data_IF_439498855825
#
_entry.id   IF_439498855825
#
_cell.length_a   1.000
_cell.length_b   1.000
_cell.length_c   1.000
_cell.angle_alpha   90.00
_cell.angle_beta   90.00
_cell.angle_gamma   90.00
#
_symmetry.space_group_name_H-M   'P 1'
#
loop_
_entity.id
_entity.type
_entity.pdbx_description
1 polymer ?
#
# COMPACT_ATOMS: atom_id res chain seq x y z
N UNK A 1 19.98 4.74 -4.25
CA UNK A 1 20.78 4.01 -4.88
C UNK A 1 20.08 4.70 -6.63
N UNK A 2 21.07 4.64 -8.05
CA UNK A 2 20.85 5.24 -8.72
C UNK A 2 20.53 4.33 -9.65
N UNK A 3 21.11 3.88 -9.47
CA UNK A 3 20.63 2.31 -10.61
C UNK A 3 20.92 0.55 -10.05
N UNK A 4 19.87 0.30 -10.77
CA UNK A 4 20.14 -1.19 -11.21
C UNK A 4 20.94 -2.14 -10.75
N UNK A 5 22.00 -1.99 -11.36
CA UNK A 5 23.71 -2.40 -11.21
C UNK A 5 23.97 -1.86 -9.89
N UNK A 6 23.85 -0.65 -9.52
CA UNK A 6 23.96 -0.90 -7.67
C UNK A 6 23.30 -1.57 -6.89
N UNK A 7 22.17 -1.65 -7.12
CA UNK A 7 21.38 -2.41 -6.41
C UNK A 7 21.38 -3.79 -6.39
N UNK A 8 22.40 -4.44 -7.54
CA UNK A 8 22.46 -5.43 -7.76
C UNK A 8 23.33 -6.03 -6.68
N UNK A 9 24.55 -4.85 -6.47
CA UNK A 9 26.00 -5.05 -6.83
C UNK A 9 25.79 -4.76 -4.85
N UNK A 10 25.24 -4.16 -4.08
CA UNK A 10 24.90 -3.84 -2.56
C UNK A 10 23.95 -5.00 -2.02
N UNK A 11 23.71 -6.00 -3.06
CA UNK A 11 22.24 -6.78 -2.31
C UNK A 11 23.56 -8.24 -2.52
N UNK A 12 24.14 -8.52 -3.09
CA UNK A 12 25.41 -9.55 -3.62
C UNK A 12 26.42 -9.23 -2.14
N UNK A 13 26.98 -7.73 -1.66
CA UNK A 13 27.47 -7.53 -0.68
C UNK A 13 26.96 -7.96 0.54
N UNK A 14 25.81 -8.20 0.32
CA UNK A 14 24.74 -8.31 2.15
C UNK A 14 24.60 -7.24 2.74
N UNK A 15 24.37 -5.99 2.21
CA UNK A 15 23.72 -5.01 2.47
C UNK A 15 22.33 -5.39 2.75
N UNK A 16 21.33 -5.19 4.02
CA UNK A 16 19.84 -5.20 4.39
C UNK A 16 19.00 -4.27 4.09
N UNK A 17 19.50 -3.37 4.06
CA UNK A 17 19.19 -1.48 4.07
C UNK A 17 18.99 -0.69 2.59
N UNK A 18 18.22 -0.66 1.79
CA UNK A 18 18.16 -0.40 0.64
C UNK A 18 17.49 1.07 0.43
N UNK A 19 17.92 2.50 0.01
CA UNK A 19 17.03 3.64 -0.61
C UNK A 19 17.76 4.31 -2.02
N UNK A 20 16.50 4.56 -2.30
CA UNK A 20 17.25 5.68 -3.37
C UNK A 20 16.37 5.69 -4.67
N UNK A 21 16.44 6.19 -5.78
CA UNK A 21 15.38 6.58 -7.07
C UNK A 21 14.98 5.07 -7.88
N UNK A 22 16.11 4.32 -7.72
CA UNK A 22 16.37 3.06 -8.69
C UNK A 22 15.03 2.61 -8.01
N UNK A 23 14.77 2.24 -7.08
CA UNK A 23 13.82 1.57 -5.90
C UNK A 23 12.11 2.35 -6.22
N UNK A 24 12.16 3.47 -6.31
CA UNK A 24 10.78 4.13 -6.43
C UNK A 24 10.62 3.78 -7.84
N UNK A 25 11.51 4.32 -9.14
CA UNK A 25 11.21 3.96 -10.32
C UNK A 25 12.21 3.16 -11.23
N UNK A 26 12.27 2.07 -11.21
CA UNK A 26 12.62 1.22 -11.71
C UNK A 26 12.27 1.57 -13.12
N UNK A 27 12.98 1.83 -14.30
CA UNK A 27 12.95 2.02 -15.56
C UNK A 27 11.59 1.54 -16.36
N UNK A 28 10.61 2.27 -16.38
CA UNK A 28 9.69 2.04 -17.18
C UNK A 28 9.81 2.07 -18.67
N UNK A 29 10.26 1.00 -18.85
CA UNK A 29 9.62 0.85 -20.61
C UNK A 29 8.42 0.78 -21.23
N UNK A 30 8.41 2.37 -21.49
CA UNK A 30 6.80 2.56 -22.07
C UNK A 30 6.56 1.89 -22.81
N UNK A 31 5.00 1.21 -23.03
CA UNK A 31 4.52 0.20 -24.12
C UNK A 31 4.42 -1.17 -23.92
N UNK A 32 4.83 -1.30 -22.58
CA UNK A 32 3.89 -2.50 -21.82
C UNK A 32 2.12 -2.75 -21.72
N UNK A 33 1.64 -2.98 -22.30
CA UNK A 33 0.09 -3.34 -22.06
C UNK A 33 0.19 -4.84 -20.73
N UNK A 34 -0.97 -4.42 -19.93
CA UNK A 34 -1.36 -5.12 -18.58
C UNK A 34 -1.37 -6.43 -19.24
N UNK A 35 -1.01 -7.12 -18.42
CA UNK A 35 -1.54 -9.00 -18.71
C UNK A 35 -2.65 -9.24 -18.43
N UNK A 36 -2.90 -10.26 -18.99
CA UNK A 36 -4.25 -11.03 -18.20
C UNK A 36 -4.47 -11.33 -17.11
N UNK A 37 -3.50 -11.66 -16.24
CA UNK A 37 -2.75 -12.04 -14.93
C UNK A 37 -3.14 -11.10 -13.81
N UNK A 38 -2.56 -9.32 -14.54
CA UNK A 38 -2.49 -8.27 -13.61
C UNK A 38 -3.70 -7.76 -14.28
N UNK A 39 -4.31 -7.61 -14.95
CA UNK A 39 -5.94 -7.39 -15.22
C UNK A 39 -6.85 -8.22 -14.00
N UNK A 40 -6.51 -9.41 -13.93
CA UNK A 40 -7.19 -9.98 -12.73
C UNK A 40 -7.26 -9.40 -11.89
N UNK A 41 -5.86 -9.76 -11.28
CA UNK A 41 -5.66 -8.68 -9.61
C UNK A 41 -6.26 -7.22 -10.02
N UNK A 42 -5.90 -6.52 -10.81
CA UNK A 42 -6.70 -5.28 -10.36
C UNK A 42 -8.29 -5.28 -10.45
N UNK A 43 -8.56 -6.29 -11.45
CA UNK A 43 -9.92 -6.38 -10.72
C UNK A 43 -10.50 -6.47 -9.28
N UNK A 44 -9.41 -7.64 -8.60
CA UNK A 44 -9.68 -7.71 -7.26
C UNK A 44 -9.52 -6.41 -6.60
N UNK A 45 -8.65 -5.89 -6.71
CA UNK A 45 -7.86 -4.77 -6.45
C UNK A 45 -9.18 -3.78 -6.32
N UNK A 46 -9.93 -3.35 -7.44
CA UNK A 46 -11.37 -2.86 -7.46
C UNK A 46 -12.03 -2.56 -6.79
N UNK A 47 -12.41 -4.30 -6.64
CA UNK A 47 -13.64 -4.56 -5.75
C UNK A 47 -13.43 -4.64 -4.35
N UNK A 48 -12.71 -5.16 -4.05
CA UNK A 48 -12.08 -3.99 -2.67
C UNK A 48 -11.68 -3.17 -2.10
N UNK A 49 -11.66 -2.05 -3.18
CA UNK A 49 -11.77 -0.85 -3.13
C UNK A 49 -12.89 -0.46 -2.86
N UNK A 50 -14.40 -0.59 -3.00
CA UNK A 50 -15.59 -0.22 -2.92
C UNK A 50 -15.48 0.26 -1.40
N UNK A 51 -16.21 0.78 -1.10
CA UNK A 51 -16.85 1.31 0.49
C UNK A 51 -18.47 0.94 0.92
N UNK A 52 -18.85 0.44 -0.28
CA UNK A 52 -20.32 -0.52 -0.32
C UNK A 52 -20.40 -1.84 0.10
N UNK A 53 -18.83 -2.20 -0.52
CA UNK A 53 -19.02 -3.87 -0.29
C UNK A 53 -19.40 -4.62 1.34
N UNK A 54 -20.27 -5.84 1.06
CA UNK A 54 -20.99 -6.52 1.80
C UNK A 54 -19.54 -7.45 2.73
N UNK A 55 -19.71 -7.27 3.84
CA UNK A 55 -18.46 -8.43 4.38
C UNK A 55 -18.78 -9.56 3.88
N UNK A 56 -19.92 -10.56 3.48
CA UNK A 56 -20.02 -11.51 2.95
C UNK A 56 -19.20 -11.86 1.51
N UNK A 57 -19.99 -10.84 0.98
CA UNK A 57 -19.45 -10.43 -0.72
C UNK A 57 -17.67 -10.84 -0.39
N UNK A 58 -17.03 -9.74 0.11
CA UNK A 58 -15.63 -10.03 0.65
C UNK A 58 -15.08 -11.31 1.16
N UNK A 59 -15.45 -12.04 2.16
CA UNK A 59 -15.64 -13.50 2.31
C UNK A 59 -15.70 -14.58 1.52
N UNK A 60 -16.87 -14.30 0.63
CA UNK A 60 -16.74 -15.08 -0.57
C UNK A 60 -15.42 -14.96 -1.72
N UNK A 61 -15.47 -13.67 -2.36
CA UNK A 61 -14.45 -14.02 -3.22
C UNK A 61 -13.24 -14.19 -2.66
N UNK A 62 -13.15 -13.79 -1.00
CA UNK A 62 -11.61 -14.46 -0.92
C UNK A 62 -11.46 -15.73 -1.13
N UNK A 63 -12.35 -16.49 -0.78
CA UNK A 63 -12.66 -18.25 -0.17
C UNK A 63 -12.45 -18.64 -1.65
N UNK A 64 -13.01 -18.38 -2.31
CA UNK A 64 -12.74 -18.17 -3.58
C UNK A 64 -11.22 -18.89 -4.44
N UNK A 65 -10.02 -18.57 -3.61
CA UNK A 65 -8.85 -18.23 -4.05
C UNK A 65 -8.16 -18.90 -2.55
N UNK A 66 -7.78 -20.47 -2.83
CA UNK A 66 -7.44 -20.71 -1.31
C UNK A 66 -5.96 -20.23 -1.08
N UNK A 67 -5.16 -20.27 -2.02
CA UNK A 67 -3.95 -19.29 -1.72
C UNK A 67 -4.26 -18.23 -1.08
N UNK A 68 -5.23 -17.45 -1.83
CA UNK A 68 -5.15 -16.60 -1.15
C UNK A 68 -5.87 -16.08 0.38
N UNK A 69 -6.73 -17.30 0.54
CA UNK A 69 -7.33 -17.42 2.00
C UNK A 69 -5.94 -17.57 3.11
N UNK A 70 -5.41 -19.14 2.98
CA UNK A 70 -4.23 -19.16 3.44
C UNK A 70 -3.41 -18.09 4.11
N UNK A 71 -3.29 -17.55 2.95
CA UNK A 71 -1.80 -16.16 3.32
C UNK A 71 -2.47 -14.79 3.85
N UNK A 72 -3.72 -15.08 3.74
CA UNK A 72 -4.65 -13.60 4.80
C UNK A 72 -4.93 -14.11 5.83
N UNK A 73 -4.97 -15.64 6.09
CA UNK A 73 -5.23 -16.06 7.79
C UNK A 73 -4.06 -16.00 8.26
N UNK A 74 -2.62 -16.37 7.48
CA UNK A 74 -1.22 -16.52 8.03
C UNK A 74 -0.85 -15.15 8.96
N UNK A 75 -1.52 -14.02 7.84
CA UNK A 75 -0.98 -12.67 7.97
C UNK A 75 -1.81 -12.40 9.85
N UNK A 76 -3.10 -12.70 9.18
CA UNK A 76 -4.01 -12.33 10.61
C UNK A 76 -3.43 -12.64 11.56
N UNK A 77 -3.18 -14.13 11.61
CA UNK A 77 -2.49 -14.65 12.90
C UNK A 77 -0.91 -14.44 13.05
N UNK A 78 -0.66 -13.25 12.35
CA UNK A 78 0.80 -12.89 12.73
C UNK A 78 0.61 -12.18 14.37
N UNK A 79 1.87 -12.26 14.95
CA UNK A 79 2.50 -11.62 16.43
C UNK A 79 1.71 -10.34 16.27
N UNK A 80 1.88 -9.31 15.34
CA UNK A 80 1.31 -7.77 14.70
C UNK A 80 -0.01 -7.84 15.47
N UNK A 81 -0.92 -8.33 15.63
CA UNK A 81 -2.07 -8.42 15.97
C UNK A 81 -2.48 -8.82 17.36
N UNK A 82 -1.79 -9.40 17.75
CA UNK A 82 -1.56 -9.67 18.86
C UNK A 82 -3.04 -10.62 19.72
N UNK A 83 -3.25 -11.84 18.41
CA UNK A 83 -4.53 -12.22 19.03
C UNK A 83 -4.51 -13.38 19.95
N UNK A 84 -5.29 -13.73 20.85
CA UNK A 84 -5.85 -14.47 21.52
C UNK A 84 -5.73 -15.94 21.51
N UNK A 85 -6.10 -16.12 20.14
CA UNK A 85 -6.24 -17.41 19.69
C UNK A 85 -6.57 -17.04 17.53
N UNK A 86 -6.13 -18.36 17.31
CA UNK A 86 -5.89 -18.05 15.79
C UNK A 86 -7.41 -18.03 15.55
N UNK A 87 -7.31 -17.56 14.13
CA UNK A 87 -8.25 -17.26 12.98
C UNK A 87 -8.13 -18.48 12.21
N UNK A 88 -9.92 -18.95 12.05
CA UNK A 88 -9.15 -19.85 10.90
C UNK A 88 -10.40 -19.85 9.38
N UNK A 89 -11.34 -19.16 9.85
CA UNK A 89 -11.87 -18.08 8.68
C UNK A 89 -12.02 -16.70 8.22
N UNK A 90 -11.71 -16.64 6.65
CA UNK A 90 -12.10 -14.95 6.57
C UNK A 90 -13.21 -14.25 7.69
N UNK A 91 -14.61 -15.30 7.20
CA UNK A 91 -15.74 -14.63 8.41
C UNK A 91 -15.51 -13.95 9.63
N UNK A 92 -14.40 -14.85 10.68
CA UNK A 92 -13.91 -14.72 12.00
C UNK A 92 -13.11 -13.73 11.79
N UNK A 93 -12.31 -13.30 10.79
CA UNK A 93 -11.10 -12.14 10.66
C UNK A 93 -11.74 -11.11 10.34
N UNK A 94 -12.99 -10.61 9.37
CA UNK A 94 -13.48 -10.22 9.72
C UNK A 94 -13.74 -9.44 10.82
N UNK A 95 -15.23 -10.51 12.05
CA UNK A 95 -15.51 -9.94 13.21
C UNK A 95 -14.56 -9.54 14.04
N UNK A 96 -13.35 -10.07 13.62
CA UNK A 96 -11.99 -9.83 14.97
C UNK A 96 -11.78 -8.74 14.46
N UNK A 97 -11.30 -8.21 13.30
CA UNK A 97 -10.25 -7.20 12.87
C UNK A 97 -10.81 -6.31 12.21
N UNK A 98 -12.31 -6.07 11.46
CA UNK A 98 -13.12 -5.49 11.28
C UNK A 98 -12.64 -5.45 9.39
N UNK A 99 -14.01 -5.23 8.52
CA UNK A 99 -14.04 -5.22 7.12
C UNK A 99 -12.81 -4.65 6.44
N UNK A 100 -12.20 -2.92 6.93
CA UNK A 100 -11.04 -2.56 6.16
C UNK A 100 -9.65 -3.32 6.43
N UNK A 101 -9.58 -4.08 7.63
CA UNK A 101 -8.12 -4.92 7.50
C UNK A 101 -8.10 -5.95 6.47
N UNK A 102 -9.04 -6.49 6.29
CA UNK A 102 -9.37 -7.50 5.73
C UNK A 102 -9.50 -7.05 4.00
N UNK A 103 -10.22 -6.09 3.83
CA UNK A 103 -10.32 -5.20 2.87
C UNK A 103 -8.40 -5.04 2.00
N UNK A 104 -7.52 -4.49 3.11
CA UNK A 104 -6.15 -3.81 2.90
C UNK A 104 -5.48 -4.83 2.55
N UNK A 105 -5.43 -6.71 3.46
CA UNK A 105 -4.72 -7.22 3.15
C UNK A 105 -4.99 -8.72 1.81
N UNK A 106 -6.48 -8.33 1.19
CA UNK A 106 -6.92 -8.77 0.50
C UNK A 106 -5.95 -7.86 -0.80
N UNK A 107 -6.52 -6.83 -0.51
CA UNK A 107 -5.84 -5.94 -1.63
C UNK A 107 -4.41 -6.01 -1.37
N UNK A 108 -3.26 -6.13 -0.75
CA UNK A 108 -2.10 -6.35 -0.41
C UNK A 108 -1.50 -7.49 -1.35
N UNK A 109 -2.57 -8.89 -0.90
CA UNK A 109 -2.53 -10.32 -1.84
C UNK A 109 -2.43 -10.28 -3.21
N UNK A 110 -3.41 -9.22 -3.69
CA UNK A 110 -3.84 -9.46 -4.68
C UNK A 110 -2.67 -8.73 -5.64
N UNK A 111 -2.44 -7.79 -5.36
CA UNK A 111 -0.87 -7.07 -5.75
C UNK A 111 0.56 -7.82 -6.18
N UNK A 112 0.73 -8.49 -4.74
CA UNK A 112 1.68 -9.18 -4.86
C UNK A 112 1.84 -10.34 -5.74
N UNK A 113 0.49 -11.13 -5.79
CA UNK A 113 0.24 -12.63 -6.84
C UNK A 113 1.01 -12.40 -7.81
N UNK A 114 1.02 -11.11 -8.28
CA UNK A 114 1.82 -10.69 -10.15
C UNK A 114 2.89 -10.11 -10.03
N UNK A 115 3.17 -9.28 -8.70
CA UNK A 115 4.38 -8.46 -8.81
C UNK A 115 6.04 -9.77 -8.97
N UNK A 116 6.79 -9.52 -9.69
CA UNK A 116 7.99 -9.98 -10.37
C UNK A 116 9.20 -8.79 -9.85
N UNK A 117 8.54 -7.82 -9.11
CA UNK A 117 9.24 -6.69 -8.49
C UNK A 117 10.17 -6.84 -7.25
N UNK A 118 11.60 -6.00 -7.06
CA UNK A 118 12.18 -5.87 -6.06
C UNK A 118 10.97 -5.87 -4.77
N UNK A 119 11.31 -7.16 -3.48
CA UNK A 119 10.74 -7.24 -2.64
C UNK A 119 10.89 -5.59 -1.65
N UNK A 120 11.96 -4.61 -1.67
CA UNK A 120 12.00 -3.49 -1.27
C UNK A 120 11.04 -2.47 -1.61
N UNK A 121 10.96 -2.59 -3.27
CA UNK A 121 10.00 -1.26 -3.63
C UNK A 121 8.60 -1.70 -2.88
N UNK A 122 8.25 -2.77 -2.96
CA UNK A 122 6.62 -3.39 -1.77
C UNK A 122 6.82 -2.88 -0.57
N UNK A 123 7.78 -2.98 0.32
CA UNK A 123 8.12 -2.77 1.60
C UNK A 123 8.25 -1.33 1.68
N UNK A 124 8.35 -0.42 0.81
CA UNK A 124 8.64 1.00 0.68
C UNK A 124 6.72 1.18 0.94
N UNK A 125 6.44 0.31 -0.41
CA UNK A 125 4.57 1.47 -0.57
C UNK A 125 3.95 0.19 0.58
N UNK A 126 4.15 -0.55 1.02
CA UNK A 126 3.49 -0.28 2.37
C UNK A 126 4.21 -0.10 3.50
N UNK A 127 5.04 0.88 3.60
CA UNK A 127 5.24 1.31 4.76
C UNK A 127 4.58 2.75 4.43
N UNK A 128 4.58 3.12 3.48
CA UNK A 128 3.87 4.36 2.86
C UNK A 128 2.15 4.46 2.85
N UNK A 129 1.86 3.37 2.90
CA UNK A 129 0.11 3.00 2.56
C UNK A 129 -0.07 3.38 4.59
N UNK A 130 0.91 2.27 5.04
CA UNK A 130 0.63 2.66 6.52
C UNK A 130 0.44 3.61 7.01
N UNK A 131 1.95 4.61 6.66
CA UNK A 131 1.88 5.86 7.06
C UNK A 131 0.29 6.74 6.93
N UNK A 132 0.17 6.85 5.76
CA UNK A 132 -0.84 7.83 5.53
C UNK A 132 -2.12 7.11 6.24
N UNK A 133 -2.70 5.76 7.01
CA UNK A 133 -3.73 5.00 7.50
C UNK A 133 -3.38 5.86 8.64
N UNK A 134 -2.36 5.58 8.93
CA UNK A 134 -1.65 6.30 10.44
C UNK A 134 -1.93 8.03 11.22
N UNK A 135 -2.03 8.53 9.82
CA UNK A 135 -2.08 10.01 9.80
C UNK A 135 -2.95 10.45 9.88
N UNK A 136 -4.31 9.35 9.49
CA UNK A 136 -5.50 9.77 8.89
C UNK A 136 -5.99 9.18 10.25
N UNK A 137 -6.08 8.48 11.22
CA UNK A 137 -6.60 7.83 12.65
C UNK A 137 -6.33 8.51 13.64
N UNK A 138 -5.17 9.59 13.44
CA UNK A 138 -4.91 10.62 14.06
C UNK A 138 -5.29 12.11 13.70
N UNK A 139 -5.83 11.80 12.73
CA UNK A 139 -6.85 13.32 12.34
C UNK A 139 -8.45 12.45 12.38
N UNK A 140 -8.41 12.17 13.03
CA UNK A 140 -10.26 11.85 12.98
C UNK A 140 -11.18 13.19 13.46
N UNK A 141 -10.71 13.93 14.31
CA UNK A 141 -11.28 15.15 14.87
C UNK A 141 -11.03 16.27 13.77
N UNK A 142 -10.52 16.21 13.31
CA UNK A 142 -10.60 17.63 12.20
C UNK A 142 -11.31 17.97 11.30
N UNK A 143 -11.72 18.67 10.48
CA UNK A 143 -12.75 19.42 9.65
C UNK A 143 -13.09 18.63 8.61
N UNK A 144 -11.74 17.80 8.18
CA UNK A 144 -11.73 17.61 6.99
C UNK A 144 -11.16 15.66 7.23
N UNK A 145 -11.66 15.10 7.53
CA UNK A 145 -11.55 14.02 8.42
C UNK A 145 -11.24 12.76 7.23
N UNK A 146 -10.20 12.34 6.71
CA UNK A 146 -9.83 11.34 5.63
C UNK A 146 -10.18 9.62 6.02
N UNK A 147 -10.97 9.25 5.33
CA UNK A 147 -10.79 7.32 5.75
C UNK A 147 -9.31 6.87 5.54
N UNK A 148 -9.35 5.84 6.87
CA UNK A 148 -8.32 5.62 7.07
C UNK A 148 -8.01 4.26 5.51
N UNK A 149 -9.07 3.51 5.02
CA UNK A 149 -8.49 2.45 4.34
C UNK A 149 -8.02 3.46 2.71
N UNK A 150 -8.99 4.27 2.72
CA UNK A 150 -8.37 5.13 1.38
C UNK A 150 -7.12 5.80 1.21
N UNK A 151 -6.85 6.44 2.64
CA UNK A 151 -5.18 6.86 2.50
C UNK A 151 -4.24 5.76 2.47
N UNK A 152 -4.46 4.42 3.20
CA UNK A 152 -3.95 3.38 2.72
C UNK A 152 -3.75 2.43 1.32
N UNK A 153 -5.22 3.09 0.36
CA UNK A 153 -5.59 2.32 -0.39
C UNK A 153 -4.40 3.20 -1.38
N UNK A 154 -4.73 4.45 -1.27
CA UNK A 154 -3.72 5.94 -2.03
C UNK A 154 -2.20 5.67 -1.93
N UNK A 155 -1.88 5.01 -0.55
CA UNK A 155 0.13 5.16 -0.56
C UNK A 155 0.28 3.90 -1.21
N UNK A 156 -0.53 2.65 -1.11
CA UNK A 156 0.18 2.02 -1.83
C UNK A 156 -0.05 1.47 -3.40
N UNK A 157 -1.09 2.16 -3.70
CA UNK A 157 -1.35 2.15 -5.03
C UNK A 157 -0.32 3.37 -5.67
N UNK A 158 0.20 4.43 -4.84
CA UNK A 158 1.39 5.28 -5.25
C UNK A 158 2.19 5.37 -6.23
N UNK A 159 2.75 3.89 -6.13
CA UNK A 159 3.79 3.65 -7.01
C UNK A 159 3.85 2.11 -7.51
N UNK A 160 2.49 1.36 -7.48
CA UNK A 160 2.32 0.12 -8.12
C UNK A 160 2.39 0.23 -9.89
N UNK A 161 2.71 1.25 -10.27
CA UNK A 161 2.30 1.18 -11.87
C UNK A 161 4.28 0.79 -11.99
N UNK A 162 5.02 1.27 -11.13
CA UNK A 162 6.32 0.76 -11.29
C UNK A 162 6.66 -1.02 -11.23
N UNK A 163 5.69 -1.19 -10.30
CA UNK A 163 5.32 -3.05 -9.70
C UNK A 163 4.98 -3.31 -10.96
N UNK A 164 4.27 -3.08 -12.04
CA UNK A 164 3.36 -3.45 -12.98
C UNK A 164 4.47 -3.38 -14.12
N UNK A 165 5.14 -2.46 -13.96
CA UNK A 165 6.33 -1.46 -15.47
C UNK A 165 5.20 -1.08 -16.54
N UNK A 166 4.08 -0.33 -15.92
CA UNK A 166 3.27 0.13 -16.79
C UNK A 166 3.04 1.91 -16.38
N UNK A 167 2.55 2.72 -17.31
CA UNK A 167 1.82 4.35 -16.54
C UNK A 167 1.01 4.25 -15.97
N UNK A 168 1.01 5.20 -14.67
CA UNK A 168 0.41 5.23 -13.73
C UNK A 168 -1.07 5.99 -13.96
N UNK A 169 -1.53 6.57 -15.41
CA UNK A 169 -2.58 6.56 -16.17
C UNK A 169 -3.24 5.57 -16.40
N UNK A 170 -2.67 4.31 -17.28
CA UNK A 170 -2.96 3.27 -18.06
C UNK A 170 -3.43 2.66 -16.45
N UNK A 171 -2.87 2.46 -15.74
CA UNK A 171 -3.08 1.35 -14.23
C UNK A 171 -3.93 2.17 -14.12
N UNK A 172 -4.41 3.07 -13.46
CA UNK A 172 -5.79 3.86 -12.93
C UNK A 172 -6.78 4.08 -13.95
N UNK A 173 -6.31 3.85 -14.96
CA UNK A 173 -7.17 3.66 -16.02
C UNK A 173 -8.22 2.34 -15.60
N UNK A 174 -7.28 1.22 -15.94
CA UNK A 174 -7.97 -0.14 -15.42
C UNK A 174 -8.55 -0.42 -14.07
N UNK A 175 -8.08 0.74 -13.10
CA UNK A 175 -8.94 0.13 -11.67
C UNK A 175 -10.61 0.85 -11.84
N UNK A 176 -11.28 0.14 -11.32
CA UNK A 176 -12.42 1.01 -10.94
C UNK A 176 -12.47 1.65 -9.54
N UNK A 177 -11.69 2.80 -9.59
CA UNK A 177 -12.06 4.11 -7.99
C UNK A 177 -12.65 4.93 -8.20
N UNK A 178 -13.14 5.12 -6.96
CA UNK A 178 -14.07 6.58 -6.78
C UNK A 178 -13.07 7.58 -7.48
N UNK A 179 -13.69 8.70 -7.87
CA UNK A 179 -13.41 9.90 -8.74
C UNK A 179 -11.85 10.38 -7.88
N UNK A 180 -12.29 10.45 -6.11
CA UNK A 180 -11.69 11.32 -5.64
C UNK A 180 -9.73 10.61 -4.94
N UNK A 181 -10.16 9.32 -5.39
CA UNK A 181 -9.26 8.34 -5.21
C UNK A 181 -8.34 8.33 -6.98
N UNK A 182 -8.97 8.46 -7.57
CA UNK A 182 -8.01 8.45 -9.24
C UNK A 182 -7.31 10.15 -8.96
N UNK A 183 -8.13 11.11 -8.70
CA UNK A 183 -7.42 12.17 -8.76
C UNK A 183 -6.39 12.83 -7.42
N UNK A 184 -6.29 11.99 -6.41
CA UNK A 184 -5.44 11.64 -5.50
C UNK A 184 -4.19 11.08 -5.99
N UNK A 185 -4.17 9.79 -6.98
CA UNK A 185 -3.00 9.16 -7.43
C UNK A 185 -2.91 10.16 -8.91
N UNK A 186 -3.69 10.65 -9.62
CA UNK A 186 -2.59 11.31 -10.75
C UNK A 186 -2.45 12.73 -10.73
N UNK A 187 -3.53 13.65 -10.06
CA UNK A 187 -3.10 14.94 -10.05
C UNK A 187 -2.67 15.57 -8.98
N UNK A 188 -2.76 14.81 -7.72
CA UNK A 188 -2.85 15.16 -6.49
C UNK A 188 -3.43 16.35 -5.85
N UNK A 189 -4.73 16.65 -6.63
CA UNK A 189 -5.49 17.52 -6.53
C UNK A 189 -6.61 17.16 -5.37
N UNK A 190 -6.32 17.01 -4.27
CA UNK A 190 -7.60 16.99 -3.51
C UNK A 190 -6.82 16.99 -1.74
N UNK A 191 -7.45 16.89 -0.43
CA UNK A 191 -6.99 16.28 0.43
C UNK A 191 -6.51 14.85 0.50
N UNK A 192 -6.43 14.28 -0.33
CA UNK A 192 -5.67 12.75 0.16
C UNK A 192 -4.39 12.75 -1.21
N UNK A 193 -4.76 13.79 -2.29
CA UNK A 193 -3.71 13.69 -2.70
C UNK A 193 -2.29 14.80 -1.99
N UNK A 194 -2.77 15.75 -1.57
CA UNK A 194 -2.28 16.63 -0.84
C UNK A 194 -1.31 15.89 0.28
N UNK A 195 -1.77 15.31 1.26
CA UNK A 195 -1.23 13.84 2.43
C UNK A 195 0.01 13.30 1.76
N UNK A 196 -0.74 12.47 0.62
CA UNK A 196 0.19 11.63 -0.29
C UNK A 196 1.45 12.34 -0.53
N UNK A 197 1.53 13.46 -1.35
CA UNK A 197 2.96 14.04 -1.73
C UNK A 197 3.61 14.30 -0.28
N UNK A 198 2.98 15.25 0.36
CA UNK A 198 3.51 15.63 1.59
C UNK A 198 4.17 14.02 2.36
N UNK A 199 3.87 13.16 2.57
CA UNK A 199 4.72 11.79 3.04
C UNK A 199 5.75 11.42 2.35
N UNK A 200 5.39 11.60 0.84
CA UNK A 200 6.25 11.58 0.32
C UNK A 200 7.59 12.05 -0.31
N UNK A 201 7.19 13.66 0.22
CA UNK A 201 8.38 14.28 0.41
C UNK A 201 8.93 14.59 2.18
N UNK A 202 7.92 14.22 2.87
CA UNK A 202 8.94 13.34 4.18
C UNK A 202 9.76 12.35 4.11
N UNK A 203 9.40 10.87 2.87
CA UNK A 203 10.72 10.29 2.80
C UNK A 203 11.77 10.47 2.02
N UNK A 204 11.65 11.59 1.33
CA UNK A 204 12.21 12.12 0.13
C UNK A 204 13.57 13.03 1.28
N UNK A 205 12.99 13.17 2.19
CA UNK A 205 13.20 14.58 2.64
C UNK A 205 13.53 15.98 2.05
N UNK A 206 12.38 16.14 1.58
CA UNK A 206 12.24 17.70 0.40
C UNK A 206 12.46 18.73 1.06
N UNK A 207 13.11 19.75 0.86
CA UNK A 207 12.91 20.62 1.59
C UNK A 207 11.52 21.45 1.76
N UNK A 208 10.98 21.47 0.51
CA UNK A 208 9.80 22.68 0.22
C UNK A 208 8.83 21.73 0.94
N UNK A 209 8.59 20.24 0.83
CA UNK A 209 7.51 19.73 1.97
C UNK A 209 7.61 20.66 3.61
N UNK A 210 9.03 20.37 4.07
CA UNK A 210 9.27 20.90 5.40
C UNK A 210 8.94 22.49 5.48
N UNK A 211 9.14 22.85 4.37
CA UNK A 211 8.86 24.26 4.39
C UNK A 211 7.19 24.97 4.54
N UNK A 212 6.79 24.12 4.04
CA UNK A 212 5.15 23.99 3.65
C UNK A 212 4.56 23.45 4.89
N UNK A 213 4.53 22.10 6.03
CA UNK A 213 4.19 21.62 6.95
C UNK A 213 4.77 22.66 7.93
N UNK A 214 3.62 22.50 8.92
CA UNK A 214 3.95 22.95 10.44
C UNK A 214 4.75 22.38 10.92
N UNK A 215 5.19 22.09 12.03
CA UNK A 215 6.56 21.51 12.97
C UNK A 215 5.72 20.19 13.53
N UNK A 216 4.15 20.67 13.58
CA UNK A 216 3.68 19.76 14.31
C UNK A 216 2.90 18.36 13.65
N UNK A 217 3.18 18.99 12.12
CA UNK A 217 2.79 18.30 11.60
C UNK A 217 3.86 16.93 10.92
N UNK A 218 5.10 17.79 10.96
CA UNK A 218 6.35 16.92 10.81
C UNK A 218 6.99 15.76 11.89
N UNK A 219 6.60 16.26 13.21
CA UNK A 219 6.95 15.37 14.01
C UNK A 219 5.15 14.32 13.84
N UNK A 220 4.10 14.39 13.81
CA UNK A 220 3.06 13.54 13.58
C UNK A 220 3.61 12.42 12.49
N UNK A 221 3.78 12.98 10.85
CA UNK A 221 4.04 12.60 9.72
C UNK A 221 5.48 11.59 10.24
N UNK A 222 6.42 12.24 10.70
CA UNK A 222 7.89 11.15 11.01
C UNK A 222 7.69 10.10 11.89
N UNK A 223 7.07 10.17 12.81
CA UNK A 223 6.48 9.32 13.89
C UNK A 223 5.49 8.28 13.30
N UNK A 224 4.46 8.05 12.36
CA UNK A 224 3.57 7.69 11.70
C UNK A 224 4.83 6.77 10.49
N UNK A 225 5.36 7.28 10.00
CA UNK A 225 6.27 7.03 8.76
C UNK A 225 7.18 5.37 9.74
N UNK A 226 7.70 5.94 10.80
CA UNK A 226 8.77 5.19 11.60
C UNK A 226 7.74 4.01 12.03
N UNK A 227 6.35 3.95 12.28
CA UNK A 227 5.55 3.43 12.59
C UNK A 227 4.94 2.22 11.37
N UNK A 228 4.66 3.11 10.23
CA UNK A 228 4.41 2.43 8.83
C UNK A 228 5.70 1.43 8.82
N UNK A 229 6.86 1.64 9.06
CA UNK A 229 8.15 1.49 8.35
C UNK A 229 8.26 -0.25 9.04
N UNK A 230 8.32 -0.08 10.40
CA UNK A 230 8.00 -1.04 11.10
C UNK A 230 7.14 -2.43 11.32
N UNK A 231 5.60 -2.05 10.91
CA UNK A 231 4.76 -2.43 10.66
C UNK A 231 5.04 -3.19 9.12
N UNK A 232 5.41 -2.61 8.25
CA UNK A 232 6.50 -2.65 6.79
C UNK A 232 6.84 -4.29 6.77
N UNK A 233 8.03 -4.26 7.95
CA UNK A 233 9.35 -4.95 8.14
C UNK A 233 8.98 -6.16 8.77
N UNK A 234 7.67 -5.83 9.75
CA UNK A 234 7.12 -6.94 10.32
C UNK A 234 6.24 -8.04 9.19
N UNK A 235 5.38 -7.16 8.69
CA UNK A 235 4.84 -7.42 7.37
C UNK A 235 5.45 -9.01 6.53
N UNK A 236 6.47 -7.91 5.64
CA UNK A 236 7.43 -8.54 4.67
C UNK A 236 8.39 -10.00 5.67
N UNK A 237 8.45 -9.77 6.50
CA UNK A 237 8.93 -10.91 7.54
C UNK A 237 8.35 -12.55 7.07
N UNK A 238 6.81 -12.11 7.39
CA UNK A 238 5.71 -13.05 7.42
C UNK A 238 5.11 -13.13 6.06
N UNK A 239 5.54 -12.73 5.29
CA UNK A 239 5.01 -12.90 4.02
C UNK A 239 5.78 -14.11 3.18
#
# INVERSE_FOLDING_TARGET
MESQTVYENCKALGFDLFQGDFLENPTIIGGKEISEKQNSSLQLVSEFSKNDIEVDKVAEIISLDPVLTTKILLLINCPLYQLVRDVNSVREAVVILGLDVVKQWAIVMSLMSVSTSPTELFRSLLARAKTLELIAFNNQDEEVSLHPLECFLVGLLSGVDAIFKVNMETLVGSLKLEAHLKQALLTHDNALGSLLINVIGIERFDSQTFERLSNQDICLYGRCQQDGALWADTVMKNL
#
